data_IF_400527107590
#
_entry.id   IF_400527107590
#
_cell.length_a   1.000
_cell.length_b   1.000
_cell.length_c   1.000
_cell.angle_alpha   90.00
_cell.angle_beta   90.00
_cell.angle_gamma   90.00
#
_symmetry.space_group_name_H-M   'P 1'
#
loop_
_entity.id
_entity.type
_entity.pdbx_description
1 polymer ?
#
# COMPACT_ATOMS: atom_id res chain seq x y z
N UNK A 1 14.82 -6.38 3.44
CA UNK A 1 14.52 -5.35 4.39
C UNK A 1 12.82 -5.10 4.99
N UNK A 2 12.86 -4.51 6.09
CA UNK A 2 10.95 -4.39 6.68
C UNK A 2 11.04 -2.88 6.02
N UNK A 3 10.18 -2.44 4.68
CA UNK A 3 9.84 -1.18 4.88
C UNK A 3 8.82 -0.82 5.70
N UNK A 4 9.04 -0.38 6.62
CA UNK A 4 7.53 -0.20 7.26
C UNK A 4 6.76 1.45 7.14
N UNK A 5 7.95 2.18 6.31
CA UNK A 5 7.33 3.83 6.07
C UNK A 5 6.63 3.72 5.09
N UNK A 6 6.66 2.66 4.14
CA UNK A 6 5.40 2.63 3.17
C UNK A 6 4.12 1.89 3.82
N UNK A 7 4.28 1.08 5.19
CA UNK A 7 3.12 0.86 5.19
C UNK A 7 1.93 2.31 6.24
N UNK A 8 0.49 1.52 5.66
CA UNK A 8 -0.42 2.72 6.23
C UNK A 8 -0.49 3.21 7.19
N UNK A 9 -0.91 4.93 7.47
CA UNK A 9 -0.18 5.10 9.09
C UNK A 9 -1.52 3.97 10.10
N UNK A 10 -1.46 3.85 11.62
CA UNK A 10 -2.35 3.50 12.63
C UNK A 10 -3.81 4.12 12.09
N UNK A 11 -3.62 5.47 12.22
CA UNK A 11 -5.22 6.48 12.35
C UNK A 11 -5.80 6.21 10.86
N UNK A 12 -5.11 5.86 9.57
CA UNK A 12 -5.52 5.28 8.54
C UNK A 12 -6.25 4.12 8.35
N UNK A 13 -5.63 2.76 9.11
CA UNK A 13 -6.12 1.54 9.08
C UNK A 13 -7.39 1.76 9.84
N UNK A 14 -7.68 2.29 11.22
CA UNK A 14 -8.20 2.26 12.57
C UNK A 14 -9.84 3.10 11.71
N UNK A 15 -9.45 4.15 10.85
CA UNK A 15 -10.44 4.81 9.84
C UNK A 15 -11.03 3.92 8.88
N UNK A 16 -10.32 2.85 8.47
CA UNK A 16 -10.73 2.27 6.97
C UNK A 16 -11.99 1.16 7.59
N UNK A 17 -11.00 0.19 8.86
CA UNK A 17 -11.70 -0.48 9.67
C UNK A 17 -12.42 -1.87 8.64
N UNK A 18 -11.27 -1.83 7.80
CA UNK A 18 -11.81 -2.97 6.43
C UNK A 18 -13.24 -2.77 6.04
N UNK A 19 -13.69 -1.70 5.77
CA UNK A 19 -15.33 -1.11 5.10
C UNK A 19 -15.30 -1.31 3.71
N UNK A 20 -15.80 -1.93 3.07
CA UNK A 20 -15.50 -1.85 1.39
C UNK A 20 -15.89 -0.52 0.92
N UNK A 21 -17.15 0.02 1.39
CA UNK A 21 -17.72 1.40 1.09
C UNK A 21 -16.30 2.71 0.85
N UNK A 22 -15.50 2.41 1.98
CA UNK A 22 -14.22 3.42 2.44
C UNK A 22 -12.99 2.84 1.36
N UNK A 23 -13.20 1.58 0.29
CA UNK A 23 -11.70 1.05 -0.03
C UNK A 23 -11.61 2.65 -0.49
N UNK A 24 -12.60 2.64 -1.84
CA UNK A 24 -11.61 4.21 -3.01
C UNK A 24 -11.40 5.23 -2.42
N UNK A 25 -11.66 5.66 -1.40
CA UNK A 25 -11.11 6.39 -0.48
C UNK A 25 -10.00 6.40 0.03
N UNK A 26 -9.83 4.87 1.00
CA UNK A 26 -8.82 4.55 1.57
C UNK A 26 -7.45 4.44 0.38
N UNK A 27 -7.52 4.01 -0.73
CA UNK A 27 -6.59 3.72 -1.90
C UNK A 27 -6.22 5.48 -1.88
N UNK A 28 -7.14 6.51 -2.33
CA UNK A 28 -6.52 7.91 -2.63
C UNK A 28 -5.86 8.42 -1.04
N UNK A 29 -6.18 7.79 0.17
CA UNK A 29 -5.88 8.52 1.53
C UNK A 29 -3.81 7.78 1.53
N UNK A 30 -4.44 6.64 1.35
CA UNK A 30 -2.97 5.32 1.22
C UNK A 30 -1.85 6.02 0.60
N UNK A 31 -2.17 6.46 -1.12
CA UNK A 31 -1.46 6.71 -1.99
C UNK A 31 -0.65 8.42 -1.75
N UNK A 32 -1.56 9.09 -0.92
CA UNK A 32 -0.63 10.59 -0.74
C UNK A 32 0.20 10.48 0.35
N UNK A 33 -0.23 9.19 1.39
CA UNK A 33 0.75 8.88 2.40
C UNK A 33 2.43 7.84 1.83
N UNK A 34 1.97 7.42 0.62
CA UNK A 34 3.48 6.43 -0.18
C UNK A 34 3.52 8.00 -0.93
N UNK A 35 3.38 9.03 -1.68
CA UNK A 35 3.64 10.12 -2.16
C UNK A 35 4.51 10.61 -1.25
N UNK A 36 4.06 10.80 0.48
CA UNK A 36 5.46 12.03 1.37
C UNK A 36 6.21 10.58 1.20
N UNK A 37 6.13 9.14 1.30
CA UNK A 37 7.43 8.12 1.58
C UNK A 37 8.20 7.85 -0.29
N UNK A 38 7.79 8.63 -1.23
CA UNK A 38 8.24 8.86 -2.73
C UNK A 38 9.66 7.79 -2.48
N UNK A 39 10.64 8.32 -2.03
CA UNK A 39 11.79 7.70 -2.35
C UNK A 39 12.20 6.10 -1.69
N UNK A 40 11.53 5.98 -0.38
CA UNK A 40 11.14 4.14 -0.17
C UNK A 40 10.39 3.73 -1.30
N UNK A 41 9.04 4.39 -2.17
CA UNK A 41 8.68 3.84 -2.90
C UNK A 41 9.07 3.36 -4.04
N UNK A 42 9.94 4.33 -4.36
CA UNK A 42 10.90 4.16 -5.61
C UNK A 42 12.10 3.37 -6.18
N UNK A 43 12.62 3.27 -4.58
CA UNK A 43 13.17 1.76 -3.96
C UNK A 43 12.85 0.81 -4.23
N UNK A 44 11.50 0.75 -3.99
CA UNK A 44 10.48 -0.86 -4.19
C UNK A 44 9.98 -1.26 -5.82
N UNK A 45 9.50 0.28 -6.54
CA UNK A 45 9.23 -0.10 -7.98
C UNK A 45 10.41 -0.32 -8.48
N UNK A 46 12.07 0.28 -8.22
CA UNK A 46 12.61 -0.05 -8.73
C UNK A 46 13.14 -1.69 -8.40
N UNK A 47 13.07 -2.38 -7.31
CA UNK A 47 13.23 -3.58 -6.96
C UNK A 47 12.16 -4.64 -7.87
N UNK A 48 11.39 -4.38 -7.75
CA UNK A 48 10.06 -4.75 -8.34
C UNK A 48 9.73 -4.94 -10.08
N UNK A 49 10.45 -4.21 -10.63
CA UNK A 49 10.77 -4.16 -11.98
C UNK A 49 12.21 -5.09 -11.94
N UNK A 50 12.88 -5.26 -10.96
CA UNK A 50 14.01 -6.59 -11.13
C UNK A 50 13.80 -7.96 -10.87
N UNK A 51 12.88 -8.01 -10.03
CA UNK A 51 12.40 -9.09 -9.16
C UNK A 51 11.05 -9.41 -9.09
N UNK A 52 10.25 -10.18 -8.62
CA UNK A 52 9.03 -10.30 -7.86
C UNK A 52 9.58 -10.36 -6.20
N UNK A 53 8.31 -9.33 -5.88
CA UNK A 53 8.01 -8.98 -4.66
C UNK A 53 7.13 -9.68 -3.97
N UNK A 54 6.93 -10.03 -3.29
CA UNK A 54 5.84 -10.88 -2.47
C UNK A 54 5.32 -9.53 -1.23
N UNK A 55 4.19 -9.20 -1.19
CA UNK A 55 3.41 -8.15 0.16
C UNK A 55 3.02 -9.19 0.65
N UNK A 56 3.03 -8.95 2.03
CA UNK A 56 2.32 -9.67 3.06
C UNK A 56 1.55 -8.42 3.96
N UNK A 57 0.02 -9.42 4.58
CA UNK A 57 -0.60 -8.91 4.65
C UNK A 57 -1.49 -9.35 5.91
N UNK A 58 -2.22 -9.65 7.10
CA UNK A 58 -2.95 -10.08 8.11
C UNK A 58 -4.17 -10.16 8.11
N UNK A 59 -5.02 -9.31 6.52
CA UNK A 59 -5.98 -9.22 7.14
C UNK A 59 -6.92 -10.66 6.44
N UNK A 60 -8.10 -10.44 6.71
CA UNK A 60 -9.01 -11.07 6.84
C UNK A 60 -9.19 -10.77 4.97
N UNK A 61 -9.86 -9.86 5.07
CA UNK A 61 -10.05 -9.36 3.58
C UNK A 61 -9.30 -9.46 2.73
N UNK A 62 -8.78 -10.41 1.61
CA UNK A 62 -8.03 -10.96 1.02
C UNK A 62 -8.20 -9.44 -0.17
N UNK A 63 -9.30 -8.81 -0.70
CA UNK A 63 -10.02 -8.35 -2.14
C UNK A 63 -9.34 -6.68 -1.45
N UNK A 64 -9.43 -6.42 -0.04
CA UNK A 64 -9.74 -4.87 0.32
C UNK A 64 -8.57 -4.68 1.46
N UNK A 65 -7.11 -4.80 1.17
CA UNK A 65 -6.62 -4.50 2.63
C UNK A 65 -4.98 -3.89 1.76
N UNK A 66 -4.07 -3.81 2.72
CA UNK A 66 -3.29 -2.68 2.57
C UNK A 66 -1.93 -3.22 1.52
N UNK A 67 -2.05 -4.37 1.20
CA UNK A 67 -0.97 -5.30 0.14
C UNK A 67 -1.48 -5.21 -1.15
N UNK A 68 -2.67 -5.04 -1.57
CA UNK A 68 -3.22 -4.99 -2.60
C UNK A 68 -3.74 -3.49 -2.93
N UNK A 69 -4.21 -2.77 -2.04
CA UNK A 69 -3.81 -0.73 -2.43
C UNK A 69 -2.40 -1.05 -2.62
N UNK A 70 -1.48 -1.13 -2.20
CA UNK A 70 0.09 -0.90 -2.50
C UNK A 70 0.56 -1.58 -3.87
N UNK A 71 -0.04 -3.10 -3.86
CA UNK A 71 0.51 -3.64 -5.65
C UNK A 71 -0.50 -2.43 -6.78
N UNK A 72 -1.83 -2.21 -6.58
CA UNK A 72 -2.26 -1.05 -7.36
C UNK A 72 -1.54 0.32 -7.42
N UNK A 73 -0.76 0.67 -6.88
CA UNK A 73 -0.22 2.09 -6.62
C UNK A 73 1.15 1.52 -7.38
N UNK A 74 1.61 1.12 -7.06
CA UNK A 74 3.00 0.19 -7.55
C UNK A 74 3.11 -0.05 -8.82
N UNK A 75 2.01 -0.71 -9.63
CA UNK A 75 1.60 -0.96 -10.56
C UNK A 75 1.39 0.11 -11.36
N UNK A 76 0.79 1.01 -10.94
CA UNK A 76 0.80 2.38 -11.77
C UNK A 76 2.09 3.23 -11.94
N UNK A 77 3.03 3.02 -10.93
CA UNK A 77 4.06 3.89 -11.35
C UNK A 77 5.31 2.99 -12.39
N UNK A 78 4.66 1.59 -12.67
CA UNK A 78 5.31 0.94 -13.49
C UNK A 78 5.35 1.28 -15.12
#
# INVERSE_FOLDING_TARGET
>A
EWLREIAPSTALRKWFKHDPDKWKEFKKKYSAELDDHREQVEKLVREARKRTITLLFSARDTEHNNAVALKEYIEQLM
#
